data_IF_563165175875
#
_entry.id   IF_563165175875
#
_cell.length_a   1.000
_cell.length_b   1.000
_cell.length_c   1.000
_cell.angle_alpha   90.00
_cell.angle_beta   90.00
_cell.angle_gamma   90.00
#
_symmetry.space_group_name_H-M   'P 1'
#
loop_
_entity.id
_entity.type
_entity.pdbx_description
1 polymer ?
#
# COMPACT_ATOMS: atom_id res chain seq x y z
N UNK A 1 -3.51 12.40 -19.37
CA UNK A 1 -2.59 11.58 -19.30
C UNK A 1 -2.85 10.10 -20.14
N UNK A 2 -2.14 9.10 -19.82
CA UNK A 2 -3.00 7.66 -21.01
C UNK A 2 -2.70 6.78 -19.78
N UNK A 3 -3.87 6.20 -19.27
CA UNK A 3 -3.83 5.09 -18.17
C UNK A 3 -3.01 3.60 -18.71
N UNK A 4 -2.31 3.68 -19.71
CA UNK A 4 -1.37 3.11 -20.61
C UNK A 4 -0.11 2.57 -19.76
N UNK A 5 -0.02 3.90 -19.33
CA UNK A 5 1.53 3.87 -18.38
C UNK A 5 1.26 2.96 -16.92
N UNK A 6 -0.30 3.18 -16.21
CA UNK A 6 -0.23 2.38 -14.85
C UNK A 6 -0.38 0.74 -15.33
N UNK A 7 -1.30 0.50 -17.02
CA UNK A 7 -1.38 -0.74 -17.07
C UNK A 7 -0.21 -1.53 -17.48
N UNK A 8 1.16 -0.63 -17.98
CA UNK A 8 1.97 -1.60 -18.28
C UNK A 8 2.72 -1.72 -17.12
N UNK A 9 2.72 -1.03 -16.41
CA UNK A 9 3.66 -0.88 -14.87
C UNK A 9 2.90 -2.51 -13.94
N UNK A 10 1.45 -1.70 -13.99
CA UNK A 10 0.86 -3.34 -13.52
C UNK A 10 1.24 -4.52 -13.75
N UNK A 11 1.84 -4.93 -14.98
CA UNK A 11 1.99 -6.13 -15.27
C UNK A 11 3.29 -6.90 -14.93
N UNK A 12 4.04 -5.60 -14.63
CA UNK A 12 5.41 -6.28 -13.60
C UNK A 12 5.35 -7.13 -12.65
N UNK A 13 3.79 -6.87 -11.91
CA UNK A 13 3.75 -7.94 -10.87
C UNK A 13 2.68 -8.70 -11.08
N UNK A 14 2.82 -9.68 -10.16
CA UNK A 14 1.25 -10.89 -9.75
C UNK A 14 0.35 -9.64 -9.05
N UNK A 15 -0.98 -9.90 -9.61
CA UNK A 15 -1.92 -9.12 -8.84
C UNK A 15 -3.28 -10.01 -8.44
N UNK A 16 -3.01 -9.87 -7.27
CA UNK A 16 -3.87 -10.81 -6.69
C UNK A 16 -5.20 -10.26 -6.66
N UNK A 17 -6.47 -10.48 -6.95
CA UNK A 17 -7.95 -9.24 -6.92
C UNK A 17 -8.65 -10.16 -6.35
N UNK A 18 -8.70 -9.91 -4.82
CA UNK A 18 -9.79 -10.47 -3.94
C UNK A 18 -11.20 -10.99 -4.79
N UNK A 19 -11.38 -12.42 -4.33
CA UNK A 19 -12.36 -13.53 -5.37
C UNK A 19 -13.71 -12.42 -5.27
N UNK A 20 -14.37 -12.06 -4.52
CA UNK A 20 -15.63 -10.92 -4.40
C UNK A 20 -15.89 -10.01 -5.15
N UNK A 21 -14.63 -9.36 -5.72
CA UNK A 21 -14.52 -8.04 -6.57
C UNK A 21 -14.73 -8.08 -7.88
N UNK A 22 -15.54 -9.21 -8.29
CA UNK A 22 -15.48 -9.40 -9.86
C UNK A 22 -16.63 -8.60 -10.60
N UNK A 23 -17.04 -7.65 -9.70
CA UNK A 23 -17.72 -6.33 -10.64
C UNK A 23 -17.42 -5.56 -9.97
N UNK A 24 -16.23 -3.93 -10.05
CA UNK A 24 -16.33 -3.30 -9.71
C UNK A 24 -16.76 -2.30 -10.49
N UNK A 25 -18.16 -2.12 -10.58
CA UNK A 25 -18.88 -1.75 -11.13
C UNK A 25 -18.90 0.38 -11.12
N UNK A 26 -19.43 1.07 -12.34
CA UNK A 26 -19.36 2.37 -12.42
C UNK A 26 -20.83 3.08 -11.30
N UNK A 27 -21.42 2.39 -10.79
CA UNK A 27 -22.37 2.54 -9.46
C UNK A 27 -21.92 2.68 -8.49
N UNK A 28 -20.55 1.62 -8.01
CA UNK A 28 -20.17 2.01 -7.20
C UNK A 28 -19.09 3.07 -6.90
N UNK A 29 -18.63 3.35 -8.16
CA UNK A 29 -17.63 4.57 -8.29
C UNK A 29 -18.70 5.41 -7.84
N UNK A 30 -19.75 5.78 -8.67
CA UNK A 30 -20.73 6.92 -8.57
C UNK A 30 -20.87 7.16 -6.90
N UNK A 31 -21.15 5.94 -6.45
CA UNK A 31 -21.77 6.34 -4.55
C UNK A 31 -20.72 6.26 -3.81
N UNK A 32 -19.12 6.03 -4.43
CA UNK A 32 -18.42 6.51 -3.89
C UNK A 32 -18.15 8.47 -3.56
N UNK A 33 -18.12 8.54 -5.40
CA UNK A 33 -17.67 9.99 -5.44
C UNK A 33 -19.07 10.62 -4.71
N UNK A 34 -20.19 9.94 -4.62
CA UNK A 34 -21.53 11.28 -3.87
C UNK A 34 -21.38 11.07 -2.32
N UNK A 35 -20.60 10.30 -1.91
CA UNK A 35 -20.22 9.72 -0.46
C UNK A 35 -19.21 11.13 -0.43
N UNK A 36 -18.20 11.35 -1.40
CA UNK A 36 -17.42 11.89 -0.99
C UNK A 36 -17.71 13.89 -1.31
N UNK A 37 -18.62 13.92 -2.04
CA UNK A 37 -18.98 14.73 -2.79
C UNK A 37 -18.10 15.57 -3.53
N UNK A 38 -16.93 14.66 -4.18
CA UNK A 38 -15.94 14.89 -4.89
C UNK A 38 -15.66 14.01 -6.19
N UNK A 39 -15.48 14.04 -7.15
CA UNK A 39 -15.12 13.75 -8.26
C UNK A 39 -13.55 12.97 -8.17
N UNK A 40 -13.45 11.68 -8.63
CA UNK A 40 -12.34 11.16 -8.81
C UNK A 40 -11.44 11.53 -9.36
N UNK A 41 -10.22 11.16 -9.52
CA UNK A 41 -9.15 11.42 -10.81
C UNK A 41 -9.44 10.27 -11.65
N UNK A 42 -9.39 10.58 -12.77
CA UNK A 42 -9.43 9.71 -14.06
C UNK A 42 -8.68 8.44 -14.42
N UNK A 43 -7.77 8.31 -13.71
CA UNK A 43 -6.79 7.33 -13.97
C UNK A 43 -7.21 6.64 -12.65
N UNK A 44 -7.18 7.34 -11.20
CA UNK A 44 -7.70 6.55 -10.20
C UNK A 44 -9.12 5.76 -10.58
N UNK A 45 -9.84 6.30 -11.00
CA UNK A 45 -11.36 5.41 -11.13
C UNK A 45 -11.18 3.99 -12.39
N UNK A 46 -9.92 4.16 -13.10
CA UNK A 46 -9.83 3.52 -14.03
C UNK A 46 -9.15 2.07 -13.82
N UNK A 47 -8.29 2.43 -12.65
CA UNK A 47 -7.56 1.63 -11.57
C UNK A 47 -8.75 1.11 -10.67
N UNK A 48 -9.46 1.51 -10.24
CA UNK A 48 -10.57 0.92 -9.07
C UNK A 48 -11.65 0.50 -10.11
N UNK A 49 -12.04 0.28 -11.50
CA UNK A 49 -12.32 -0.30 -12.77
C UNK A 49 -11.89 -1.55 -12.85
N UNK A 50 -10.55 -1.58 -12.82
CA UNK A 50 -10.01 -2.44 -13.67
C UNK A 50 -9.02 -3.69 -12.46
N UNK A 51 -8.85 -3.20 -11.58
CA UNK A 51 -7.94 -3.62 -10.26
C UNK A 51 -8.65 -4.05 -9.17
N UNK A 52 -9.83 -3.08 -9.03
CA UNK A 52 -10.19 -2.86 -7.80
C UNK A 52 -9.20 -2.87 -6.44
N UNK A 53 -9.73 -3.60 -5.61
CA UNK A 53 -8.93 -4.24 -4.19
C UNK A 53 -8.12 -5.17 -4.50
N UNK A 54 -6.53 -4.85 -4.65
CA UNK A 54 -5.53 -5.69 -4.80
C UNK A 54 -4.86 -5.98 -3.85
N UNK A 55 -3.89 -7.08 -3.78
CA UNK A 55 -2.25 -6.88 -3.71
C UNK A 55 -1.52 -7.40 -4.63
N UNK A 56 -0.08 -6.98 -4.30
CA UNK A 56 0.61 -6.72 -5.43
C UNK A 56 1.64 -7.60 -5.05
N UNK A 57 2.28 -9.23 -5.78
CA UNK A 57 3.14 -9.93 -5.20
C UNK A 57 4.48 -9.79 -6.60
N UNK A 58 6.16 -9.93 -5.72
CA UNK A 58 6.48 -9.46 -6.98
C UNK A 58 6.99 -10.99 -8.18
N UNK A 59 6.91 -11.13 -9.25
CA UNK A 59 7.06 -12.16 -10.11
C UNK A 59 8.40 -12.52 -9.86
N UNK A 60 9.36 -12.18 -9.51
CA UNK A 60 10.66 -12.51 -9.08
C UNK A 60 10.87 -14.01 -7.43
N UNK A 61 9.73 -13.41 -6.66
CA UNK A 61 9.72 -14.15 -5.98
C UNK A 61 9.60 -15.73 -6.27
N UNK A 62 10.62 -16.68 -5.34
CA UNK A 62 10.30 -18.38 -5.46
C UNK A 62 10.90 -18.83 -4.05
N UNK A 63 10.97 -20.45 -4.55
CA UNK A 63 11.23 -20.90 -3.09
C UNK A 63 12.30 -20.54 -2.18
N UNK A 64 13.27 -19.69 -2.61
CA UNK A 64 14.81 -19.68 -2.01
C UNK A 64 14.56 -17.98 -2.18
N UNK A 65 14.20 -17.35 -2.93
CA UNK A 65 14.33 -15.74 -2.18
C UNK A 65 13.06 -14.86 -2.84
N UNK A 66 12.78 -13.73 -1.95
CA UNK A 66 11.72 -13.50 -1.30
C UNK A 66 11.80 -11.71 -1.72
N UNK A 67 10.62 -11.50 -2.70
CA UNK A 67 10.88 -9.90 -2.73
C UNK A 67 9.41 -9.49 -2.70
N UNK A 68 9.45 -8.23 -1.90
CA UNK A 68 8.42 -7.04 -1.62
C UNK A 68 7.96 -6.24 -2.49
N UNK A 69 6.51 -5.84 -2.89
CA UNK A 69 6.55 -5.20 -3.90
C UNK A 69 6.50 -3.65 -2.82
N UNK A 70 7.38 -2.68 -3.13
CA UNK A 70 7.93 -1.06 -2.69
C UNK A 70 7.56 -0.05 -3.23
N UNK A 71 7.13 0.80 -2.96
CA UNK A 71 7.08 2.30 -3.36
C UNK A 71 8.54 3.26 -2.80
N UNK A 72 9.07 4.21 -3.98
CA UNK A 72 10.09 4.95 -3.77
C UNK A 72 9.51 6.62 -3.14
N UNK A 73 9.12 7.17 -1.90
CA UNK A 73 8.68 8.10 -1.98
C UNK A 73 9.58 9.38 -1.96
N UNK A 74 9.14 10.61 -2.45
CA UNK A 74 9.50 12.01 -2.02
C UNK A 74 9.98 12.30 -1.30
N UNK A 75 9.26 12.33 0.07
CA UNK A 75 9.46 12.16 1.53
C UNK A 75 9.54 11.20 2.28
N UNK A 76 10.89 11.04 2.74
CA UNK A 76 10.70 9.97 3.51
C UNK A 76 10.00 10.05 5.16
N UNK A 77 9.80 8.73 5.32
CA UNK A 77 8.69 8.67 6.21
C UNK A 77 9.56 8.45 7.88
N UNK A 78 8.91 8.31 8.92
CA UNK A 78 9.77 8.38 9.66
C UNK A 78 10.64 6.83 10.64
N UNK A 79 9.52 6.02 9.78
CA UNK A 79 9.83 4.85 9.94
C UNK A 79 10.47 4.13 8.94
N UNK A 80 11.17 4.74 7.52
CA UNK A 80 12.30 4.35 7.25
C UNK A 80 13.63 4.54 7.52
N UNK A 81 14.69 3.86 7.66
CA UNK A 81 15.99 3.51 7.84
C UNK A 81 16.95 4.57 6.99
N UNK A 82 17.67 5.06 7.83
CA UNK A 82 18.23 5.97 7.44
C UNK A 82 18.68 5.60 5.65
N UNK A 83 19.31 4.75 5.07
CA UNK A 83 19.82 4.26 4.40
C UNK A 83 18.59 3.60 3.46
N UNK A 84 17.50 3.17 3.62
CA UNK A 84 16.10 2.64 2.85
C UNK A 84 15.76 3.74 2.14
N UNK A 85 15.64 3.12 0.97
CA UNK A 85 14.82 3.85 -0.60
C UNK A 85 13.81 4.07 -0.96
N UNK A 86 13.39 2.58 -0.16
CA UNK A 86 11.65 2.05 -0.53
C UNK A 86 11.13 1.82 0.83
N UNK A 87 9.59 1.83 0.68
CA UNK A 87 8.80 1.19 1.53
C UNK A 87 7.40 0.57 1.17
N UNK A 88 7.25 -0.51 2.24
CA UNK A 88 6.35 -1.42 1.79
C UNK A 88 4.65 -1.32 1.48
N UNK A 89 4.16 -1.51 0.34
CA UNK A 89 2.75 -1.46 0.13
C UNK A 89 2.12 -2.49 0.67
N UNK A 90 1.02 -2.31 1.11
CA UNK A 90 0.23 -4.02 1.25
C UNK A 90 -0.54 -3.78 0.47
N UNK A 91 -2.13 -3.58 0.43
CA UNK A 91 -2.97 -4.10 -0.55
C UNK A 91 -3.73 -2.51 -0.48
N UNK A 92 -4.17 -2.67 -2.08
CA UNK A 92 -5.04 -1.42 -2.32
C UNK A 92 -6.41 -1.63 -2.34
N UNK A 93 -7.25 -0.65 -1.65
CA UNK A 93 -8.61 -0.53 -0.94
C UNK A 93 -9.48 -0.59 -2.46
N UNK A 94 -10.64 -1.58 -2.62
CA UNK A 94 -11.39 -1.54 -3.70
C UNK A 94 -12.96 -1.70 -2.89
N UNK A 95 -13.93 -2.37 -3.75
CA UNK A 95 -15.47 -2.36 -3.24
C UNK A 95 -15.69 -4.19 -3.10
N UNK A 96 -14.91 -4.81 -2.76
CA UNK A 96 -15.10 -5.72 -1.83
C UNK A 96 -15.51 -5.80 -1.19
N UNK A 97 -16.13 -6.86 -0.40
CA UNK A 97 -17.13 -7.14 0.73
C UNK A 97 -16.14 -7.23 2.54
N UNK A 98 -14.85 -7.17 2.04
CA UNK A 98 -13.99 -7.69 3.46
C UNK A 98 -13.96 -6.23 4.22
N UNK A 99 -13.09 -6.56 5.15
CA UNK A 99 -12.30 -4.79 6.01
C UNK A 99 -11.35 -3.94 4.90
N UNK A 100 -11.08 -4.55 3.70
CA UNK A 100 -10.52 -3.46 2.65
C UNK A 100 -11.64 -2.88 2.06
N UNK A 101 -12.57 -2.65 2.01
CA UNK A 101 -13.76 -1.88 1.59
C UNK A 101 -13.50 -0.31 1.51
N UNK A 102 -13.33 0.38 0.45
CA UNK A 102 -13.10 1.68 0.13
C UNK A 102 -13.81 2.61 1.30
N UNK A 103 -15.59 2.03 1.20
CA UNK A 103 -16.55 3.10 1.73
C UNK A 103 -16.57 2.82 3.21
N UNK A 104 -15.94 1.14 3.28
CA UNK A 104 -15.73 1.82 5.27
C UNK A 104 -14.23 2.13 5.72
N UNK A 105 -13.51 2.37 4.47
CA UNK A 105 -12.19 3.11 4.81
C UNK A 105 -12.32 4.15 5.25
N UNK A 106 -13.13 4.59 3.92
CA UNK A 106 -13.12 6.06 4.31
C UNK A 106 -14.56 6.48 5.38
N UNK A 107 -15.29 6.00 5.97
CA UNK A 107 -16.19 6.03 6.96
C UNK A 107 -14.99 6.36 8.22
N UNK A 108 -14.21 4.99 8.36
CA UNK A 108 -13.26 5.16 9.29
C UNK A 108 -12.46 5.78 9.64
N UNK A 109 -11.62 7.08 8.39
CA UNK A 109 -11.25 7.66 8.30
C UNK A 109 -11.48 8.89 8.17
N UNK A 110 -12.85 9.03 8.19
CA UNK A 110 -13.79 10.53 8.33
C UNK A 110 -13.49 11.79 9.23
N UNK A 111 -13.08 11.15 10.60
CA UNK A 111 -12.80 12.07 11.27
C UNK A 111 -11.37 12.30 11.49
N UNK A 112 -10.17 11.98 10.89
CA UNK A 112 -9.03 12.14 11.26
C UNK A 112 -8.28 13.19 9.94
N UNK A 113 -9.22 12.74 8.90
CA UNK A 113 -8.46 13.08 7.28
C UNK A 113 -8.95 14.56 7.33
N UNK A 114 -8.51 15.05 6.43
CA UNK A 114 -9.23 16.11 5.52
C UNK A 114 -9.94 15.64 4.76
N UNK A 115 -11.07 16.70 4.38
CA UNK A 115 -11.99 16.51 3.62
C UNK A 115 -11.57 16.12 2.02
N UNK A 116 -10.74 16.63 1.60
CA UNK A 116 -10.03 16.05 -0.05
C UNK A 116 -9.33 14.56 0.32
N UNK A 117 -8.81 14.35 1.55
CA UNK A 117 -7.90 12.95 1.65
C UNK A 117 -8.77 11.76 1.79
N UNK A 118 -8.43 10.61 1.19
CA UNK A 118 -9.38 9.80 1.38
C UNK A 118 -7.62 8.36 1.60
N UNK A 119 -7.88 7.49 2.32
CA UNK A 119 -7.47 6.24 2.28
C UNK A 119 -7.19 5.35 0.81
N UNK A 120 -6.39 4.94 0.15
CA UNK A 120 -6.60 3.52 -0.51
C UNK A 120 -5.49 2.95 -1.18
N UNK A 121 -4.87 2.70 -0.16
CA UNK A 121 -3.97 1.55 0.05
C UNK A 121 -3.57 1.48 1.47
N UNK A 122 -3.24 0.10 1.88
CA UNK A 122 -2.65 -0.06 3.80
C UNK A 122 -0.92 0.13 3.29
N UNK A 123 -0.22 0.36 4.36
CA UNK A 123 1.02 0.32 4.70
C UNK A 123 1.33 -0.37 6.06
N UNK A 124 2.55 -0.87 6.66
CA UNK A 124 3.06 -1.56 7.71
C UNK A 124 2.34 -0.64 8.48
N UNK A 125 2.49 -1.53 9.76
CA UNK A 125 1.78 -0.91 11.38
C UNK A 125 0.44 -0.33 11.49
N UNK A 126 -0.42 -0.49 10.18
CA UNK A 126 -1.95 0.56 10.25
C UNK A 126 -1.62 1.75 9.67
N UNK A 127 -0.69 1.71 9.16
CA UNK A 127 -0.31 3.08 8.38
C UNK A 127 -0.84 3.27 7.02
N UNK A 128 -1.34 4.64 6.35
CA UNK A 128 -2.13 4.54 5.29
C UNK A 128 -1.21 5.17 4.24
N UNK A 129 -1.58 4.96 2.86
CA UNK A 129 -1.38 5.72 1.80
C UNK A 129 -3.02 5.86 0.95
N UNK A 130 -2.46 7.60 1.06
CA UNK A 130 -3.96 8.50 0.75
C UNK A 130 -3.41 8.92 -0.10
N UNK A 131 -5.03 9.40 -1.19
CA UNK A 131 -4.82 10.27 -2.47
C UNK A 131 -5.83 11.68 -1.79
N UNK A 132 -5.15 12.81 -2.28
CA UNK A 132 -5.74 14.13 -2.37
C UNK A 132 -6.58 14.07 -3.37
N UNK A 133 -7.97 14.33 -3.62
CA UNK A 133 -9.28 14.05 -4.54
C UNK A 133 -8.89 15.76 -5.18
N UNK A 134 -8.44 17.08 -4.42
CA UNK A 134 -8.26 18.04 -5.39
C UNK A 134 -6.99 18.38 -6.20
N UNK A 135 -6.16 18.03 -6.05
CA UNK A 135 -4.76 18.16 -6.24
C UNK A 135 -3.84 16.58 -7.22
N UNK A 136 -4.45 15.42 -6.74
CA UNK A 136 -4.05 14.00 -6.92
C UNK A 136 -3.09 13.58 -6.13
N UNK A 137 -2.37 14.34 -5.26
CA UNK A 137 -0.43 14.15 -4.43
C UNK A 137 -1.33 12.96 -4.16
N UNK A 138 -0.05 12.26 -3.68
CA UNK A 138 -0.24 11.02 -2.98
C UNK A 138 0.58 10.91 -1.34
N UNK A 139 0.20 10.56 -0.70
CA UNK A 139 0.48 11.34 1.26
C UNK A 139 0.54 9.12 1.43
N UNK A 140 1.94 9.10 2.41
CA UNK A 140 2.01 8.08 3.20
C UNK A 140 1.09 9.36 4.46
N UNK A 141 0.68 8.22 5.63
CA UNK A 141 -0.06 8.55 6.58
C UNK A 141 0.17 7.92 7.73
N UNK A 142 1.32 8.64 8.63
CA UNK A 142 0.95 8.22 9.80
C UNK A 142 0.28 7.65 10.99
N UNK A 143 -0.36 6.98 11.17
CA UNK A 143 -1.65 6.46 11.96
C UNK A 143 -0.89 6.34 13.79
N UNK A 144 -0.05 6.71 13.74
CA UNK A 144 0.75 6.43 15.48
C UNK A 144 0.73 8.11 16.25
N UNK A 145 0.92 8.84 15.00
CA UNK A 145 1.14 10.46 15.39
C UNK A 145 -0.68 10.77 14.93
N UNK A 146 -0.32 12.28 16.33
CA UNK A 146 -1.72 13.03 16.39
C UNK A 146 -2.19 14.39 16.36
N UNK A 147 -1.35 14.18 15.14
CA UNK A 147 -1.09 16.05 14.94
C UNK A 147 -1.62 16.27 13.28
N UNK A 148 -3.08 16.06 12.39
CA UNK A 148 -3.63 16.24 11.23
C UNK A 148 -2.26 17.42 10.45
N UNK A 149 -1.75 18.07 10.72
CA UNK A 149 -0.76 19.00 10.04
C UNK A 149 0.85 18.27 9.82
N UNK A 150 0.86 17.04 10.50
CA UNK A 150 2.21 16.77 10.67
C UNK A 150 2.52 15.08 10.26
N UNK A 151 0.96 14.68 9.70
CA UNK A 151 1.19 13.06 10.05
C UNK A 151 1.26 12.18 8.67
N UNK A 152 0.90 13.30 7.66
CA UNK A 152 1.24 13.52 6.20
C UNK A 152 2.22 13.18 5.43
N UNK A 153 2.84 12.64 5.14
CA UNK A 153 4.32 12.83 4.22
C UNK A 153 3.93 12.76 2.84
N UNK A 154 4.66 13.70 1.24
CA UNK A 154 4.41 13.35 0.60
C UNK A 154 4.87 12.46 -0.18
N UNK A 155 4.43 11.47 -1.00
CA UNK A 155 5.09 10.51 -1.43
C UNK A 155 5.20 9.90 -3.13
N UNK A 156 4.12 11.07 -3.83
CA UNK A 156 4.16 11.06 -4.94
C UNK A 156 3.34 12.45 -5.65
N UNK A 157 3.89 13.13 -6.47
CA UNK A 157 2.70 14.10 -7.18
C UNK A 157 1.99 13.90 -7.75
N UNK A 158 1.21 12.41 -8.29
CA UNK A 158 0.06 11.87 -8.80
C UNK A 158 -0.04 10.78 -8.37
N UNK A 159 -0.87 10.47 -8.58
CA UNK A 159 -1.55 8.84 -8.47
C UNK A 159 -0.99 8.09 -9.70
N UNK A 160 -0.39 8.38 -11.48
CA UNK A 160 0.12 7.45 -11.80
C UNK A 160 1.89 8.08 -11.26
N UNK A 161 1.84 8.65 -10.96
CA UNK A 161 3.65 8.62 -10.27
C UNK A 161 3.62 8.23 -9.25
N UNK A 162 2.87 7.59 -8.30
CA UNK A 162 2.70 6.93 -7.26
C UNK A 162 3.14 5.23 -7.74
N UNK A 163 2.20 4.86 -8.68
CA UNK A 163 2.02 3.22 -9.32
C UNK A 163 3.57 3.54 -10.43
N UNK A 164 3.93 4.14 -10.75
CA UNK A 164 5.24 4.15 -11.22
C UNK A 164 6.52 3.94 -10.48
N UNK A 165 6.66 4.26 -9.14
CA UNK A 165 7.76 4.06 -8.28
C UNK A 165 7.52 2.99 -7.65
N UNK A 166 6.48 1.94 -7.94
CA UNK A 166 6.18 0.49 -7.51
C UNK A 166 7.99 0.09 -8.11
N UNK A 167 8.45 -0.64 -7.08
CA UNK A 167 9.62 -1.44 -7.45
C UNK A 167 9.37 -2.88 -6.16
N UNK A 168 10.41 -3.85 -6.82
CA UNK A 168 10.59 -5.00 -6.16
C UNK A 168 11.63 -4.62 -5.39
N UNK A 169 11.61 -4.77 -4.08
CA UNK A 169 12.95 -4.76 -3.13
C UNK A 169 12.62 -6.38 -2.58
N UNK A 170 14.33 -6.64 -2.75
CA UNK A 170 14.96 -7.64 -1.76
C UNK A 170 14.56 -7.86 -0.12
N UNK A 171 13.64 -9.13 -0.11
CA UNK A 171 13.11 -9.57 1.47
C UNK A 171 14.53 -9.85 1.94
N UNK A 172 15.73 -9.34 2.62
CA UNK A 172 16.53 -9.50 3.53
C UNK A 172 16.07 -10.87 4.25
N UNK A 173 16.50 -12.15 3.99
CA UNK A 173 16.10 -12.98 5.02
C UNK A 173 16.41 -12.59 6.71
N UNK A 174 14.85 -12.82 7.21
CA UNK A 174 15.83 -12.50 8.62
C UNK A 174 16.68 -13.37 9.20
N UNK A 175 17.75 -12.71 9.62
CA UNK A 175 19.06 -13.32 9.76
C UNK A 175 18.71 -14.08 10.95
N UNK A 176 19.43 -15.45 11.04
CA UNK A 176 19.33 -16.28 11.80
C UNK A 176 19.95 -15.58 13.20
N UNK A 177 19.26 -15.34 14.18
CA UNK A 177 19.08 -14.43 15.78
C UNK A 177 20.17 -15.10 16.29
N UNK A 178 21.49 -15.29 15.95
CA UNK A 178 22.71 -15.53 16.76
C UNK A 178 22.58 -16.52 17.71
N UNK A 179 21.65 -17.23 17.63
CA UNK A 179 21.38 -18.65 18.28
C UNK A 179 22.23 -19.55 17.67
N UNK A 180 23.73 -19.40 18.59
CA UNK A 180 24.63 -20.48 18.81
C UNK A 180 23.96 -21.42 19.25
N UNK A 181 23.80 -22.23 18.56
CA UNK A 181 23.21 -23.86 19.42
C UNK A 181 24.15 -24.16 20.20
N UNK A 182 24.34 -24.10 21.42
CA UNK A 182 24.78 -24.55 22.02
C UNK A 182 24.81 -26.37 22.18
N UNK A 183 25.78 -26.93 21.39
CA UNK A 183 26.16 -28.03 21.94
C UNK A 183 26.12 -28.20 23.24
N UNK A 184 25.45 -28.51 24.50
CA UNK A 184 25.69 -29.01 25.47
C UNK A 184 26.61 -30.30 25.49
N UNK A 185 27.67 -30.57 25.83
CA UNK A 185 28.78 -31.31 25.72
C UNK A 185 28.07 -32.47 27.02
N UNK A 186 27.49 -33.55 26.46
CA UNK A 186 27.16 -34.73 27.60
C UNK A 186 28.36 -35.33 28.80
N UNK A 187 29.53 -33.93 29.25
CA UNK A 187 30.50 -34.49 29.46
C UNK A 187 29.96 -33.62 31.37
N UNK A 188 28.71 -33.14 31.18
CA UNK A 188 28.42 -32.25 32.48
C UNK A 188 27.43 -32.86 33.25
N UNK A 189 27.21 -34.67 32.87
CA UNK A 189 26.39 -35.18 33.26
C UNK A 189 26.46 -36.08 34.38
N UNK A 190 27.88 -36.12 34.58
CA UNK A 190 28.62 -36.99 35.58
C UNK A 190 28.41 -36.33 36.80
N UNK A 191 27.41 -36.71 37.95
CA UNK A 191 27.33 -36.79 39.60
C UNK A 191 26.83 -38.43 39.64
#
# INVERSE_FOLDING_TARGET
>A
MSFKRIEQKMKEFLINIDEDSNNNSNIEIEDLEQKLGKQLHSDYKKFLVKYGGCSLESRKTNDDVEFDVCYRPIEKDPWMGVNDETQLLESFYGFQTNIDNIMDIVDTYSDRFPETIIAIAGSPGGNEICLDLDNGKVFFWDHELRNPEKDFYLIANSFEDFILSLEDELVEPCGDDGIVSIWLDDELLKD
#
